data_IF_288287239310
#
_entry.id   IF_288287239310
#
_cell.length_a   1.000
_cell.length_b   1.000
_cell.length_c   1.000
_cell.angle_alpha   90.00
_cell.angle_beta   90.00
_cell.angle_gamma   90.00
#
_symmetry.space_group_name_H-M   'P 1'
#
loop_
_entity.id
_entity.type
_entity.pdbx_description
1 polymer ?
#
# COMPACT_ATOMS: atom_id res chain seq x y z
N UNK A 1 56.49 58.43 14.03
CA UNK A 1 57.46 57.58 12.84
C UNK A 1 56.68 56.40 12.70
N UNK A 2 57.10 56.09 11.09
CA UNK A 2 56.90 54.47 10.22
C UNK A 2 55.23 54.68 9.94
N UNK A 3 55.18 55.08 8.63
CA UNK A 3 55.44 54.30 7.49
C UNK A 3 53.91 53.01 7.35
N UNK A 4 53.42 53.82 7.03
CA UNK A 4 52.61 52.84 5.81
C UNK A 4 52.88 51.71 4.44
N UNK A 5 53.03 50.63 4.30
CA UNK A 5 52.61 49.43 3.40
C UNK A 5 51.64 48.88 3.32
N UNK A 6 50.50 49.29 1.93
CA UNK A 6 49.94 48.37 1.52
C UNK A 6 50.65 47.00 0.71
N UNK A 7 49.80 46.22 0.91
CA UNK A 7 50.08 44.98 -0.24
C UNK A 7 48.25 44.69 -0.40
N UNK A 8 48.62 44.99 -1.66
CA UNK A 8 47.46 44.16 -2.44
C UNK A 8 46.92 42.77 -2.87
N UNK A 9 45.93 42.62 -2.15
CA UNK A 9 46.03 40.88 -2.18
C UNK A 9 44.59 40.53 -3.38
N UNK A 10 45.00 40.29 -4.25
CA UNK A 10 44.33 40.00 -5.92
C UNK A 10 43.70 38.33 -5.30
N UNK A 11 41.98 38.95 -5.14
CA UNK A 11 41.18 37.62 -5.00
C UNK A 11 40.68 36.88 -6.38
N UNK A 12 41.85 35.40 -6.44
CA UNK A 12 41.03 34.98 -7.22
C UNK A 12 39.49 34.25 -7.18
N UNK A 13 38.76 34.81 -8.20
CA UNK A 13 37.46 33.94 -8.04
C UNK A 13 37.70 32.47 -8.49
N UNK A 14 37.81 32.08 -7.27
CA UNK A 14 37.43 30.58 -8.13
C UNK A 14 36.13 30.07 -8.77
N UNK A 15 36.27 29.78 -10.09
CA UNK A 15 35.36 29.28 -10.56
C UNK A 15 34.56 27.87 -10.31
N UNK A 16 32.80 28.68 -9.62
CA UNK A 16 32.45 27.30 -9.43
C UNK A 16 32.11 26.32 -10.36
N UNK A 17 32.81 25.06 -10.16
CA UNK A 17 32.21 24.11 -11.03
C UNK A 17 31.12 23.31 -11.03
N UNK A 18 30.65 23.43 -11.98
CA UNK A 18 29.07 22.39 -12.20
C UNK A 18 29.07 21.25 -11.47
N UNK A 19 27.67 21.47 -10.40
CA UNK A 19 27.10 20.44 -9.65
C UNK A 19 27.27 19.06 -10.00
N UNK A 20 28.35 18.33 -9.28
CA UNK A 20 28.12 17.02 -9.11
C UNK A 20 26.23 16.39 -8.67
N UNK A 21 25.34 15.67 -9.64
CA UNK A 21 24.12 15.61 -9.56
C UNK A 21 24.70 14.52 -8.15
N UNK A 22 24.20 15.07 -7.18
CA UNK A 22 23.74 14.16 -5.78
C UNK A 22 22.72 13.55 -5.96
N UNK A 23 22.77 11.98 -5.56
CA UNK A 23 21.11 11.52 -6.02
C UNK A 23 20.58 11.87 -4.70
N UNK A 24 21.34 12.05 -3.86
CA UNK A 24 20.31 12.33 -2.67
C UNK A 24 19.35 13.49 -2.64
N UNK A 25 19.77 14.65 -3.33
CA UNK A 25 19.16 15.86 -3.40
C UNK A 25 18.00 15.63 -4.61
N UNK A 26 18.59 14.65 -5.65
CA UNK A 26 16.97 14.49 -6.63
C UNK A 26 16.09 13.73 -6.26
N UNK A 27 16.51 12.42 -4.93
CA UNK A 27 15.21 11.65 -4.11
C UNK A 27 14.86 12.79 -3.23
N UNK A 28 15.53 13.79 -2.35
CA UNK A 28 14.57 14.33 -1.78
C UNK A 28 13.49 15.81 -2.83
N UNK A 29 13.95 15.94 -3.54
CA UNK A 29 13.51 16.72 -4.80
C UNK A 29 11.79 15.64 -5.48
N UNK A 30 12.12 14.81 -5.59
CA UNK A 30 11.16 13.47 -5.74
C UNK A 30 9.83 13.77 -4.64
N UNK A 31 10.58 13.30 -3.80
CA UNK A 31 9.61 13.05 -2.15
C UNK A 31 8.76 14.52 -2.08
N UNK A 32 8.92 15.57 -2.18
CA UNK A 32 8.35 16.59 -1.94
C UNK A 32 7.72 16.93 -3.04
N UNK A 33 7.59 15.92 -4.04
CA UNK A 33 6.60 16.36 -5.19
C UNK A 33 5.08 15.00 -4.70
N UNK A 34 5.28 14.35 -4.14
CA UNK A 34 4.31 13.27 -3.46
C UNK A 34 3.25 13.91 -2.52
N UNK A 35 2.04 13.65 -2.97
CA UNK A 35 0.59 14.20 -2.47
C UNK A 35 0.72 13.59 -0.94
N UNK A 36 1.44 13.02 -0.72
CA UNK A 36 1.26 11.94 0.47
C UNK A 36 2.63 12.37 1.02
N UNK A 37 3.63 13.31 1.25
CA UNK A 37 4.46 14.05 1.72
C UNK A 37 4.32 15.44 1.82
N UNK A 38 3.14 15.93 0.91
CA UNK A 38 2.53 17.44 1.42
C UNK A 38 2.09 17.54 2.10
N UNK A 39 1.93 19.07 2.88
CA UNK A 39 1.34 19.77 4.09
C UNK A 39 -0.18 19.66 4.03
N UNK A 40 -0.85 19.64 4.55
CA UNK A 40 -2.54 19.55 4.79
C UNK A 40 -2.77 20.76 5.60
N UNK A 41 -3.25 22.06 4.74
CA UNK A 41 -4.17 23.00 4.84
C UNK A 41 -4.93 23.13 6.18
N UNK A 42 -5.72 22.32 5.83
CA UNK A 42 -6.63 22.04 6.99
C UNK A 42 -6.37 21.66 8.12
N UNK A 43 -5.06 21.08 8.30
CA UNK A 43 -4.21 20.83 9.82
C UNK A 43 -3.72 21.91 10.37
N UNK A 44 -3.15 23.40 9.53
CA UNK A 44 -2.67 24.10 9.88
C UNK A 44 -2.98 24.53 11.35
N UNK A 45 -1.96 24.83 12.32
CA UNK A 45 -1.88 25.00 13.71
C UNK A 45 -2.52 23.81 14.49
N UNK A 46 -2.43 22.62 13.96
CA UNK A 46 -3.14 21.28 14.54
C UNK A 46 -2.65 21.77 16.22
N UNK A 47 -1.74 21.36 16.34
CA UNK A 47 -1.47 21.35 18.04
C UNK A 47 -1.61 22.39 18.63
N UNK A 48 -2.18 23.15 18.28
CA UNK A 48 -3.01 24.20 19.32
C UNK A 48 -4.62 23.97 19.37
N UNK A 49 -5.25 23.43 18.68
CA UNK A 49 -6.57 23.04 18.31
C UNK A 49 -6.79 22.00 19.59
N UNK A 50 -8.04 21.93 19.72
CA UNK A 50 -8.82 20.98 20.88
C UNK A 50 -9.27 19.79 20.75
N UNK A 51 -9.12 18.96 21.58
CA UNK A 51 -10.03 17.33 21.06
C UNK A 51 -11.06 17.85 20.18
N UNK A 52 -11.93 18.19 20.38
CA UNK A 52 -13.10 18.63 19.19
C UNK A 52 -12.64 19.08 18.15
N UNK A 53 -12.25 20.03 18.30
CA UNK A 53 -11.82 20.25 16.23
C UNK A 53 -10.80 19.28 16.00
N UNK A 54 -9.95 18.63 16.86
CA UNK A 54 -8.72 17.94 16.14
C UNK A 54 -9.63 16.55 15.25
N UNK A 55 -10.95 15.79 15.89
CA UNK A 55 -11.35 15.00 15.75
C UNK A 55 -12.22 15.57 14.21
N UNK A 56 -12.79 16.76 14.82
CA UNK A 56 -13.63 16.92 13.09
C UNK A 56 -12.95 17.20 12.01
N UNK A 57 -11.58 17.70 12.12
CA UNK A 57 -10.65 18.32 11.21
C UNK A 57 -10.41 16.61 10.29
N UNK A 58 -9.99 15.22 11.36
CA UNK A 58 -9.70 14.36 11.05
C UNK A 58 -11.20 13.78 10.23
N UNK A 59 -11.94 13.64 10.54
CA UNK A 59 -13.64 13.13 10.18
C UNK A 59 -13.65 13.87 9.13
N UNK A 60 -13.48 14.68 9.23
CA UNK A 60 -13.96 15.99 7.21
C UNK A 60 -12.41 15.43 6.45
N UNK A 61 -11.28 15.72 6.56
CA UNK A 61 -10.45 14.69 5.91
C UNK A 61 -10.81 13.17 5.44
N UNK A 62 -11.04 12.79 6.20
CA UNK A 62 -11.76 10.83 6.47
C UNK A 62 -12.85 10.91 5.30
N UNK A 63 -13.58 11.89 5.48
CA UNK A 63 -14.70 12.04 4.52
C UNK A 63 -14.54 12.06 2.82
N UNK A 64 -12.82 12.37 2.74
CA UNK A 64 -12.44 12.29 1.22
C UNK A 64 -12.17 10.74 0.64
N UNK A 65 -12.04 9.84 1.70
CA UNK A 65 -11.56 9.11 1.11
C UNK A 65 -11.97 7.81 0.09
N UNK A 66 -13.31 7.81 0.21
CA UNK A 66 -14.88 7.08 -0.66
C UNK A 66 -14.20 7.65 -2.12
N UNK A 67 -14.68 9.05 -1.67
CA UNK A 67 -15.24 9.71 -3.48
C UNK A 67 -13.08 9.73 -3.66
N UNK A 68 -12.34 9.50 -3.09
CA UNK A 68 -10.93 8.76 -4.02
C UNK A 68 -10.69 7.92 -4.60
N UNK A 69 -11.12 6.60 -3.47
CA UNK A 69 -11.51 5.58 -4.14
C UNK A 69 -12.32 4.95 -5.04
N UNK A 70 -13.76 5.98 -5.31
CA UNK A 70 -14.88 5.48 -6.27
C UNK A 70 -14.05 6.09 -7.40
N UNK A 71 -12.89 6.64 -8.05
CA UNK A 71 -12.37 7.40 -9.44
C UNK A 71 -11.46 5.94 -9.73
N UNK A 72 -11.29 4.81 -9.21
CA UNK A 72 -10.58 3.79 -9.31
C UNK A 72 -10.88 2.56 -9.21
N UNK A 73 -12.62 2.61 -9.49
CA UNK A 73 -13.54 1.33 -9.26
C UNK A 73 -12.94 0.60 -10.57
N UNK A 74 -12.72 1.61 -11.84
CA UNK A 74 -12.73 0.66 -13.18
C UNK A 74 -11.82 -0.33 -12.97
N UNK A 75 -9.93 0.09 -12.32
CA UNK A 75 -9.33 -1.27 -12.24
C UNK A 75 -8.94 -1.77 -10.87
N UNK A 76 -10.07 -1.39 -10.14
CA UNK A 76 -10.75 -2.66 -8.87
C UNK A 76 -11.56 -3.60 -9.25
N UNK A 77 -11.68 -3.40 -10.00
CA UNK A 77 -13.11 -4.67 -10.62
C UNK A 77 -11.78 -5.15 -12.04
N UNK A 78 -10.99 -4.27 -12.46
CA UNK A 78 -10.33 -5.42 -13.54
C UNK A 78 -9.19 -6.16 -12.36
N UNK A 79 -8.74 -5.70 -11.56
CA UNK A 79 -8.26 -6.83 -10.31
C UNK A 79 -9.04 -7.52 -10.04
N UNK A 80 -10.36 -7.81 -8.92
CA UNK A 80 -11.60 -8.35 -8.68
C UNK A 80 -11.81 -9.95 -9.86
N UNK A 81 -11.41 -9.14 -11.38
CA UNK A 81 -11.97 -10.69 -12.04
C UNK A 81 -10.31 -11.01 -12.66
N UNK A 82 -9.33 -10.78 -12.35
CA UNK A 82 -8.39 -11.49 -12.18
C UNK A 82 -7.65 -12.18 -11.07
N UNK A 83 -8.14 -12.01 -9.83
CA UNK A 83 -8.27 -12.23 -8.56
C UNK A 83 -8.83 -13.71 -8.88
N UNK A 84 -10.45 -13.54 -8.88
CA UNK A 84 -10.96 -14.40 -9.33
C UNK A 84 -10.73 -15.23 -10.38
N UNK A 85 -9.97 -15.37 -11.53
CA UNK A 85 -9.16 -16.12 -12.41
C UNK A 85 -8.23 -16.69 -12.08
N UNK A 86 -7.61 -16.45 -11.57
CA UNK A 86 -6.45 -16.95 -10.87
C UNK A 86 -6.81 -17.72 -9.85
N UNK A 87 -7.51 -17.82 -8.76
CA UNK A 87 -7.96 -18.56 -7.42
C UNK A 87 -9.10 -19.65 -8.38
N UNK A 88 -9.80 -19.94 -9.18
CA UNK A 88 -10.76 -20.58 -10.13
C UNK A 88 -9.66 -21.51 -10.50
N UNK A 89 -8.17 -21.01 -11.41
CA UNK A 89 -7.48 -22.07 -11.91
C UNK A 89 -6.50 -22.65 -11.00
N UNK A 90 -6.81 -22.51 -9.69
CA UNK A 90 -5.54 -22.86 -8.34
C UNK A 90 -4.29 -22.64 -8.24
N UNK A 91 -4.34 -21.13 -8.94
CA UNK A 91 -3.68 -20.07 -8.20
C UNK A 91 -3.43 -19.23 -6.88
N UNK A 92 -2.82 -18.23 -6.77
CA UNK A 92 -3.14 -17.38 -5.25
C UNK A 92 -3.21 -16.71 -5.37
N UNK A 93 -3.87 -15.56 -4.22
CA UNK A 93 -3.58 -14.16 -4.03
C UNK A 93 -2.27 -13.87 -3.25
N UNK A 94 -1.02 -13.35 -3.46
CA UNK A 94 -0.35 -12.95 -2.63
C UNK A 94 -0.20 -11.39 -2.75
N UNK A 95 -0.68 -10.76 -1.15
CA UNK A 95 -0.17 -9.31 -1.33
C UNK A 95 1.48 -9.03 -0.79
N UNK A 96 1.77 -8.11 -1.09
CA UNK A 96 3.40 -7.42 -0.69
C UNK A 96 3.06 -5.88 -0.13
N UNK A 97 3.24 -5.65 0.99
CA UNK A 97 3.48 -4.24 1.70
C UNK A 97 4.65 -4.56 2.69
N UNK A 98 4.71 -3.06 3.09
CA UNK A 98 5.62 -2.48 4.24
C UNK A 98 4.47 -1.69 5.28
N UNK A 99 4.91 -1.78 6.63
CA UNK A 99 4.71 -0.94 7.36
C UNK A 99 3.19 -1.11 8.01
N UNK A 100 2.35 -0.14 7.68
CA UNK A 100 0.82 -0.17 7.50
C UNK A 100 0.01 -1.20 6.33
N UNK A 101 0.43 -0.28 5.39
CA UNK A 101 0.19 -1.41 4.44
C UNK A 101 0.36 -3.16 4.43
N UNK A 102 1.31 -3.56 5.09
CA UNK A 102 1.50 -4.71 5.03
C UNK A 102 0.72 -5.09 6.24
N UNK A 103 0.59 -4.43 7.36
CA UNK A 103 -0.84 -4.63 8.17
C UNK A 103 -1.39 -4.97 7.65
N UNK A 104 -2.24 -4.25 6.57
CA UNK A 104 -3.33 -4.33 6.25
C UNK A 104 -3.89 -5.07 5.31
N UNK A 105 -2.61 -5.74 4.62
CA UNK A 105 -2.71 -6.68 3.69
C UNK A 105 -2.86 -8.11 4.39
N UNK A 106 -2.10 -8.47 5.60
CA UNK A 106 -2.46 -9.04 6.71
C UNK A 106 -3.50 -9.34 7.29
N UNK A 107 -4.02 -8.34 7.52
CA UNK A 107 -5.12 -8.25 8.41
C UNK A 107 -6.72 -9.00 7.04
N UNK A 108 -6.67 -8.64 6.09
CA UNK A 108 -7.77 -8.75 4.81
C UNK A 108 -7.10 -10.33 4.11
N UNK A 109 -5.98 -10.80 4.58
CA UNK A 109 -5.83 -12.27 4.12
C UNK A 109 -5.89 -13.04 5.49
N UNK A 110 -5.70 -12.49 6.85
CA UNK A 110 -6.41 -13.32 7.38
C UNK A 110 -8.13 -13.56 7.77
N UNK A 111 -9.12 -13.07 7.30
CA UNK A 111 -9.90 -13.09 7.58
C UNK A 111 -10.67 -13.53 6.29
N UNK A 112 -9.99 -13.88 5.39
CA UNK A 112 -10.32 -15.71 4.19
C UNK A 112 -11.18 -16.42 4.30
N UNK A 113 -10.12 -16.96 5.28
CA UNK A 113 -10.72 -18.76 5.77
C UNK A 113 -11.69 -18.32 6.72
N UNK A 114 -11.92 -18.00 8.06
CA UNK A 114 -13.43 -17.88 8.39
C UNK A 114 -14.01 -17.65 7.62
N UNK A 115 -14.49 -16.60 6.89
CA UNK A 115 -15.39 -15.34 5.68
C UNK A 115 -15.65 -16.42 4.51
N UNK A 116 -14.78 -17.18 3.76
CA UNK A 116 -14.98 -18.01 2.84
C UNK A 116 -14.75 -19.68 2.48
N UNK A 117 -14.21 -19.91 4.04
CA UNK A 117 -13.43 -21.16 3.79
C UNK A 117 -12.35 -21.27 3.01
N UNK A 118 -11.06 -20.80 2.82
CA UNK A 118 -10.36 -20.46 1.77
C UNK A 118 -9.43 -21.52 2.31
N UNK A 119 -8.90 -22.48 1.09
CA UNK A 119 -7.85 -23.20 1.69
C UNK A 119 -6.27 -22.13 2.57
N UNK A 120 -6.10 -23.51 2.90
CA UNK A 120 -4.60 -22.94 3.31
C UNK A 120 -3.89 -22.68 2.51
N UNK A 121 -3.20 -21.22 2.40
CA UNK A 121 -2.04 -20.81 1.43
C UNK A 121 -2.52 -20.25 0.17
N UNK A 122 -3.72 -20.45 -0.24
CA UNK A 122 -4.79 -20.03 -1.33
C UNK A 122 -4.63 -18.09 -1.21
N UNK A 123 -4.62 -17.72 -0.72
CA UNK A 123 -4.61 -16.48 -0.09
C UNK A 123 -2.87 -15.84 1.46
N UNK A 124 -2.44 -15.26 0.76
CA UNK A 124 -0.97 -14.71 1.69
C UNK A 124 -0.31 -13.53 1.52
N UNK A 125 0.03 -12.93 2.40
CA UNK A 125 0.81 -12.05 2.93
C UNK A 125 1.91 -12.37 2.95
N UNK A 126 3.20 -10.92 2.10
CA UNK A 126 4.19 -11.04 2.84
C UNK A 126 4.48 -9.57 3.30
N UNK A 127 5.35 -8.99 4.15
CA UNK A 127 5.42 -7.97 4.59
C UNK A 127 7.13 -7.73 4.68
N UNK A 128 7.75 -6.52 4.58
CA UNK A 128 9.27 -6.40 4.98
C UNK A 128 9.13 -6.15 6.79
N UNK A 129 9.95 -6.86 7.28
CA UNK A 129 10.32 -7.67 8.48
C UNK A 129 9.60 -8.49 9.09
N UNK A 130 9.01 -9.42 8.16
CA UNK A 130 8.10 -10.61 8.50
C UNK A 130 7.19 -10.68 9.27
N UNK A 131 6.80 -11.56 10.27
CA UNK A 131 5.69 -11.54 11.00
C UNK A 131 5.82 -10.71 12.30
N UNK A 132 7.46 -10.60 13.22
CA UNK A 132 7.84 -9.85 14.02
C UNK A 132 7.05 -8.06 13.72
N UNK A 133 6.85 -7.60 12.38
CA UNK A 133 6.46 -6.47 11.80
C UNK A 133 4.60 -6.19 12.10
N UNK A 134 4.40 -7.19 12.18
CA UNK A 134 2.49 -7.20 12.37
C UNK A 134 2.56 -6.30 14.14
N UNK A 135 3.54 -6.47 15.31
CA UNK A 135 3.39 -6.06 16.16
C UNK A 135 4.60 -5.05 16.52
N UNK A 136 5.46 -4.56 15.82
CA UNK A 136 6.36 -4.08 15.84
C UNK A 136 6.44 -2.96 14.87
N UNK A 137 7.20 -1.99 14.73
CA UNK A 137 7.78 -1.06 13.42
C UNK A 137 8.77 -1.78 13.23
N UNK A 138 9.54 -2.14 12.17
CA UNK A 138 10.86 -2.71 11.50
C UNK A 138 10.79 -1.77 10.35
N UNK A 139 11.35 -1.01 10.70
CA UNK A 139 11.49 0.20 9.13
C UNK A 139 12.68 -0.14 8.35
N UNK A 140 13.74 -0.76 9.08
CA UNK A 140 14.85 -1.10 8.17
C UNK A 140 14.67 -2.33 6.98
N UNK A 141 13.75 -2.76 7.05
CA UNK A 141 13.41 -3.29 6.05
C UNK A 141 12.84 -2.67 4.99
N UNK A 142 12.25 -1.83 4.81
CA UNK A 142 11.45 -1.13 4.05
C UNK A 142 12.16 -0.83 2.11
N UNK A 143 13.51 -0.48 2.86
CA UNK A 143 14.06 0.22 1.75
C UNK A 143 15.00 -0.67 1.01
N UNK A 144 14.67 -2.02 1.26
CA UNK A 144 15.85 -3.66 0.83
C UNK A 144 14.95 -3.80 -0.44
N UNK A 145 15.88 -3.59 -1.46
CA UNK A 145 14.91 -4.34 -2.86
C UNK A 145 15.26 -5.92 -3.12
N UNK A 146 16.32 -6.40 -1.98
CA UNK A 146 17.38 -7.52 -2.28
C UNK A 146 16.31 -8.57 -0.94
N UNK A 147 15.63 -7.68 0.10
CA UNK A 147 14.81 -8.49 0.84
C UNK A 147 13.27 -8.38 0.27
N UNK A 148 12.49 -7.82 -0.38
CA UNK A 148 11.63 -7.82 -1.15
C UNK A 148 11.26 -8.68 -2.28
N UNK A 149 12.88 -8.83 -3.16
CA UNK A 149 13.11 -10.21 -4.06
C UNK A 149 13.10 -11.30 -3.39
N UNK A 150 13.94 -11.77 -2.00
CA UNK A 150 13.87 -13.25 -1.47
C UNK A 150 12.75 -12.98 -1.01
N UNK A 151 11.55 -12.45 -0.64
CA UNK A 151 10.72 -13.05 0.16
C UNK A 151 9.49 -13.03 -1.08
N UNK A 152 9.59 -12.85 -1.60
CA UNK A 152 8.61 -12.84 -3.00
C UNK A 152 8.96 -14.55 -3.91
N UNK A 153 10.39 -14.45 -3.78
CA UNK A 153 10.72 -15.64 -4.48
C UNK A 153 10.81 -16.81 -3.38
N UNK A 154 10.66 -16.94 -2.21
CA UNK A 154 10.44 -17.93 -1.72
C UNK A 154 8.99 -18.45 -1.73
N UNK A 155 8.17 -17.63 -2.49
CA UNK A 155 6.56 -18.14 -2.55
C UNK A 155 6.50 -18.54 -3.95
N UNK A 156 7.70 -18.48 -4.59
CA UNK A 156 7.54 -19.48 -5.77
C UNK A 156 6.42 -19.02 -6.98
N UNK A 157 6.00 -17.36 -7.36
CA UNK A 157 4.99 -17.09 -7.48
C UNK A 157 5.15 -17.38 -9.62
N UNK A 158 4.03 -17.89 -9.65
CA UNK A 158 3.88 -18.77 -10.92
C UNK A 158 2.52 -17.40 -12.14
N UNK A 159 2.67 -17.72 -13.19
CA UNK A 159 1.72 -17.73 -13.73
C UNK A 159 0.04 -18.28 -13.60
N UNK A 160 0.02 -18.40 -12.75
CA UNK A 160 -1.82 -18.95 -12.10
C UNK A 160 -1.59 -17.73 -10.87
N UNK A 161 -0.53 -17.25 -10.13
CA UNK A 161 -0.61 -16.46 -9.38
C UNK A 161 -0.91 -15.28 -9.75
N UNK A 162 -1.85 -14.18 -8.41
CA UNK A 162 -1.34 -12.89 -8.54
C UNK A 162 -0.85 -12.21 -7.75
N UNK A 163 0.11 -11.41 -7.55
CA UNK A 163 0.56 -10.44 -6.85
C UNK A 163 -0.03 -8.97 -6.69
N UNK A 164 -0.38 -8.71 -5.26
CA UNK A 164 -0.90 -7.56 -5.41
C UNK A 164 -0.06 -6.56 -4.06
N UNK A 165 0.95 -5.71 -4.83
CA UNK A 165 2.05 -4.83 -4.13
C UNK A 165 1.02 -3.50 -3.38
N UNK A 166 1.39 -3.24 -2.54
CA UNK A 166 0.59 -1.80 -1.69
C UNK A 166 1.83 -0.94 -1.11
N UNK A 167 1.68 0.26 -1.89
CA UNK A 167 2.48 1.04 -0.96
C UNK A 167 1.88 2.47 -1.49
N UNK A 168 1.65 3.32 -0.02
CA UNK A 168 0.89 4.92 0.08
C UNK A 168 1.99 5.80 -0.93
N UNK A 169 2.75 5.56 -1.03
CA UNK A 169 3.61 6.82 -1.60
C UNK A 169 4.13 5.91 -2.98
N UNK A 170 3.84 4.69 -2.93
CA UNK A 170 4.22 3.55 -4.44
C UNK A 170 5.56 3.90 -4.56
N UNK A 171 6.37 4.26 -3.50
CA UNK A 171 8.23 4.14 -4.09
C UNK A 171 8.81 3.00 -2.83
N UNK A 172 7.71 2.46 -2.02
CA UNK A 172 8.71 1.20 -1.00
C UNK A 172 9.37 0.70 -1.89
N UNK A 173 11.04 -0.10 -1.49
CA UNK A 173 11.98 -0.29 -2.44
C UNK A 173 11.37 -2.03 -2.19
N UNK A 174 11.47 -2.06 -1.29
CA UNK A 174 11.00 -3.78 -1.18
C UNK A 174 9.77 -4.48 -1.69
N UNK A 175 8.54 -3.07 -1.79
CA UNK A 175 7.40 -3.98 -2.45
C UNK A 175 7.89 -3.48 -4.42
N UNK A 176 8.20 -2.50 -4.08
CA UNK A 176 8.21 -2.36 -5.83
C UNK A 176 9.14 -3.84 -6.28
N UNK A 177 10.11 -4.11 -6.24
CA UNK A 177 11.06 -4.44 -6.43
C UNK A 177 10.63 -6.49 -6.09
N UNK A 178 9.48 -6.83 -5.02
CA UNK A 178 8.91 -7.76 -4.88
C UNK A 178 7.95 -7.98 -5.96
N UNK A 179 7.14 -7.09 -6.34
CA UNK A 179 6.59 -7.05 -7.75
C UNK A 179 6.88 -7.39 -9.06
N UNK A 180 7.95 -6.47 -9.20
CA UNK A 180 9.00 -6.43 -10.60
C UNK A 180 9.04 -7.93 -10.69
N UNK A 181 9.76 -8.79 -9.08
CA UNK A 181 10.14 -9.97 -9.38
C UNK A 181 8.80 -10.56 -9.61
N UNK A 182 8.13 -10.94 -9.33
CA UNK A 182 6.89 -11.62 -9.49
C UNK A 182 6.55 -11.73 -11.08
N UNK A 183 6.37 -10.46 -11.65
CA UNK A 183 5.63 -9.93 -12.99
C UNK A 183 7.14 -10.59 -14.08
N UNK A 184 8.36 -10.55 -13.78
CA UNK A 184 8.97 -11.53 -14.89
C UNK A 184 9.12 -12.72 -14.45
N UNK A 185 8.68 -13.84 -13.22
CA UNK A 185 8.38 -15.03 -13.25
C UNK A 185 6.83 -15.36 -13.75
N UNK A 186 6.21 -14.41 -14.72
CA UNK A 186 5.59 -14.20 -15.13
C UNK A 186 3.87 -14.49 -14.84
N UNK A 187 3.82 -14.52 -13.09
CA UNK A 187 2.58 -13.95 -12.22
C UNK A 187 1.78 -12.51 -13.13
N UNK A 188 0.65 -12.52 -12.81
CA UNK A 188 -0.10 -11.32 -12.65
C UNK A 188 -0.02 -10.32 -11.49
N UNK A 189 0.41 -9.09 -12.27
CA UNK A 189 1.21 -8.64 -11.00
C UNK A 189 -0.59 -7.07 -10.59
N UNK A 190 -0.63 -6.45 -9.65
CA UNK A 190 -1.13 -5.09 -9.11
C UNK A 190 -0.91 -4.53 -8.46
N UNK A 191 -0.79 -3.01 -8.67
CA UNK A 191 -0.22 -2.10 -7.19
C UNK A 191 -1.72 -1.57 -6.64
N UNK A 192 -1.58 -0.68 -5.47
CA UNK A 192 -2.12 -0.23 -4.89
C UNK A 192 -1.72 0.77 -4.28
N UNK A 193 -1.89 2.12 -4.79
CA UNK A 193 -1.28 3.79 -4.66
C UNK A 193 -1.87 4.73 -4.07
N UNK A 194 -1.31 6.10 -3.85
CA UNK A 194 -1.89 6.73 -3.30
C UNK A 194 -1.55 8.15 -4.47
N UNK A 195 -0.54 7.43 -5.34
CA UNK A 195 0.09 8.46 -5.88
C UNK A 195 0.44 8.09 -7.45
N UNK A 196 0.35 9.21 -8.43
CA UNK A 196 0.68 8.75 -9.68
C UNK A 196 1.75 8.64 -10.56
N UNK A 197 2.34 8.01 -11.60
CA UNK A 197 3.70 8.04 -11.78
C UNK A 197 4.94 7.62 -10.61
N UNK A 198 4.62 6.27 -10.03
CA UNK A 198 5.01 5.90 -9.15
C UNK A 198 6.09 4.76 -9.70
N UNK A 199 7.04 4.09 -9.07
CA UNK A 199 7.67 3.05 -9.25
C UNK A 199 7.07 1.45 -9.67
N UNK A 200 5.95 1.68 -8.25
CA UNK A 200 5.12 0.41 -8.26
C UNK A 200 4.05 0.44 -9.28
N UNK A 201 3.90 1.51 -9.74
CA UNK A 201 2.87 1.63 -11.05
C UNK A 201 3.90 1.23 -12.47
N UNK A 202 4.77 1.77 -12.56
CA UNK A 202 5.73 0.78 -13.54
C UNK A 202 6.27 -0.51 -13.45
N UNK A 203 5.87 -1.40 -12.34
CA UNK A 203 6.43 -2.72 -11.51
C UNK A 203 5.41 -3.57 -12.26
N UNK A 204 3.87 -3.14 -12.41
CA UNK A 204 2.88 -3.33 -11.81
C UNK A 204 2.08 -3.74 -13.57
N UNK A 205 0.97 -4.70 -14.07
CA UNK A 205 0.05 -4.70 -14.93
C UNK A 205 -1.08 -4.10 -15.04
N UNK A 206 -1.92 -3.79 -13.56
CA UNK A 206 -3.17 -3.18 -13.02
C UNK A 206 -2.56 -2.17 -11.82
N UNK A 207 -2.98 -1.02 -11.96
CA UNK A 207 -2.71 -0.32 -11.20
C UNK A 207 -3.81 0.50 -10.39
N UNK A 208 -4.19 0.37 -9.12
CA UNK A 208 -5.18 1.37 -8.52
C UNK A 208 -4.43 2.52 -7.96
N UNK A 209 -5.11 3.55 -8.49
CA UNK A 209 -4.83 4.85 -7.70
C UNK A 209 -5.84 5.18 -6.82
N UNK A 210 -5.59 5.09 -5.31
CA UNK A 210 -6.81 6.00 -4.32
C UNK A 210 -6.00 7.47 -4.12
N UNK A 211 -5.91 8.44 -4.90
CA UNK A 211 -5.49 9.88 -3.91
C UNK A 211 -6.26 10.63 -3.56
N UNK A 212 -6.07 10.50 -2.36
CA UNK A 212 -6.52 10.77 -1.09
C UNK A 212 -5.88 12.25 -0.23
N UNK A 213 -4.92 12.77 -1.22
CA UNK A 213 -4.50 14.10 -0.66
C UNK A 213 -3.94 14.03 0.36
N UNK A 214 -2.97 14.95 0.69
CA UNK A 214 -1.66 14.61 2.04
C UNK A 214 -2.74 14.83 3.09
N UNK A 215 -1.99 13.99 4.16
CA UNK A 215 -2.45 13.26 5.18
C UNK A 215 -2.71 15.28 6.12
N UNK A 216 -3.60 14.92 7.27
CA UNK A 216 -3.59 15.87 8.66
C UNK A 216 -2.31 15.80 9.60
N UNK A 217 -1.91 14.77 9.10
CA UNK A 217 -0.25 15.24 10.23
C UNK A 217 0.87 14.36 8.76
N UNK A 218 1.59 15.18 8.01
CA UNK A 218 2.75 15.22 6.99
C UNK A 218 3.37 13.66 6.99
N UNK A 219 3.32 12.56 6.01
CA UNK A 219 3.55 12.05 5.79
C UNK A 219 3.21 10.62 6.48
N UNK A 220 2.19 10.56 7.18
CA UNK A 220 1.83 9.72 8.48
C UNK A 220 0.64 8.81 7.50
N UNK A 221 0.96 8.29 6.29
CA UNK A 221 -0.38 7.27 5.88
C UNK A 221 -0.49 6.17 5.93
N UNK A 222 -0.77 5.72 7.43
CA UNK A 222 -1.16 5.14 7.65
C UNK A 222 -3.12 5.28 8.64
N UNK A 223 -3.17 6.74 8.07
CA UNK A 223 -4.80 7.57 7.87
C UNK A 223 -5.53 7.44 6.45
N UNK A 224 -5.69 8.22 6.19
CA UNK A 224 -6.29 8.49 4.73
C UNK A 224 -5.63 7.21 3.89
N UNK A 225 -4.53 6.93 3.31
CA UNK A 225 -4.21 6.07 2.42
C UNK A 225 -4.15 4.79 3.00
N UNK A 226 -3.97 4.59 4.61
CA UNK A 226 -4.33 3.54 4.85
C UNK A 226 -6.06 3.08 4.88
N UNK A 227 -6.63 4.01 5.16
CA UNK A 227 -8.28 3.69 5.45
C UNK A 227 -8.63 3.65 3.31
N UNK A 228 -7.88 4.03 2.81
CA UNK A 228 -8.29 3.65 1.23
C UNK A 228 -7.52 2.22 0.91
N UNK A 229 -6.61 2.05 1.62
CA UNK A 229 -5.67 0.88 1.02
C UNK A 229 -7.26 -0.50 1.28
N UNK A 230 -7.72 -0.37 2.58
CA UNK A 230 -8.51 -0.88 3.46
C UNK A 230 -9.85 -1.19 2.58
N UNK A 231 -10.00 -0.06 2.07
CA UNK A 231 -11.43 0.26 1.30
C UNK A 231 -11.17 -0.66 0.09
N UNK A 232 -10.09 -0.60 -0.44
CA UNK A 232 -9.78 -1.30 -2.20
C UNK A 232 -9.50 -2.87 -1.88
N UNK A 233 -8.66 -3.40 -0.50
CA UNK A 233 -8.70 -4.88 -0.48
C UNK A 233 -10.18 -5.48 0.11
N UNK A 234 -10.79 -4.45 0.79
CA UNK A 234 -12.28 -5.41 1.05
C UNK A 234 -13.33 -5.40 -0.61
N UNK A 235 -13.13 -4.55 -1.10
CA UNK A 235 -13.55 -4.36 -2.62
C UNK A 235 -13.03 -5.66 -3.31
N UNK A 236 -11.56 -5.98 -3.66
CA UNK A 236 -11.20 -6.86 -4.25
C UNK A 236 -11.42 -8.24 -3.93
N UNK A 237 -11.46 -8.39 -2.40
CA UNK A 237 -11.47 -9.77 -1.64
C UNK A 237 -12.93 -10.43 -2.06
N UNK A 238 -14.05 -9.27 -1.52
CA UNK A 238 -15.55 -9.68 -1.62
C UNK A 238 -15.60 -10.13 -2.68
N UNK A 239 -15.54 -8.94 -3.54
CA UNK A 239 -15.62 -8.92 -5.29
C UNK A 239 -15.01 -10.58 -5.88
N UNK A 240 -13.99 -10.52 -5.36
CA UNK A 240 -13.41 -12.11 -6.43
C UNK A 240 -14.38 -13.21 -5.56
N UNK A 241 -14.54 -13.22 -4.32
CA UNK A 241 -15.10 -14.22 -3.88
C UNK A 241 -16.19 -14.23 -4.09
N UNK A 242 -17.31 -13.20 -4.19
CA UNK A 242 -18.74 -13.26 -4.88
C UNK A 242 -18.16 -14.12 -6.35
N UNK A 243 -17.68 -13.98 -6.58
CA UNK A 243 -17.26 -13.99 -8.40
C UNK A 243 -16.93 -15.81 -8.30
N UNK A 244 -16.28 -16.22 -7.27
CA UNK A 244 -16.28 -17.54 -7.19
C UNK A 244 -17.13 -18.46 -6.46
N UNK A 245 -18.73 -17.57 -6.36
CA UNK A 245 -19.74 -18.08 -5.68
C UNK A 245 -19.41 -18.53 -4.26
N UNK A 246 -18.59 -17.79 -3.17
CA UNK A 246 -18.58 -18.52 -1.87
C UNK A 246 -19.81 -17.34 -1.32
N UNK A 247 -21.04 -16.40 -2.33
CA UNK A 247 -21.66 -15.60 -1.55
C UNK A 247 -22.98 -15.87 -2.28
N UNK A 248 -24.10 -16.26 -1.76
CA UNK A 248 -25.00 -15.95 -2.07
C UNK A 248 -26.79 -15.17 -2.29
N UNK A 249 -26.47 -14.47 -3.14
CA UNK A 249 -27.00 -12.85 -2.74
C UNK A 249 -26.32 -11.84 -1.94
N UNK A 250 -26.61 -11.77 -0.87
CA UNK A 250 -25.59 -11.18 0.46
C UNK A 250 -24.79 -12.18 1.65
N UNK A 251 -25.45 -13.50 1.74
CA UNK A 251 -25.63 -14.38 2.47
C UNK A 251 -23.66 -14.67 2.59
N UNK A 252 -23.26 -15.07 3.68
CA UNK A 252 -21.85 -16.00 3.75
C UNK A 252 -22.31 -17.21 3.27
N UNK A 253 -22.61 -18.18 2.65
CA UNK A 253 -22.66 -19.66 2.20
C UNK A 253 -21.75 -20.18 2.64
N UNK A 254 -20.57 -20.36 2.47
CA UNK A 254 -19.28 -20.42 2.25
C UNK A 254 -18.56 -20.32 3.90
N UNK A 255 -19.26 -20.30 5.04
CA UNK A 255 -18.60 -19.51 6.22
C UNK A 255 -18.00 -20.97 7.04
N UNK A 256 -17.14 -20.97 7.22
CA UNK A 256 -15.94 -21.93 8.27
C UNK A 256 -16.48 -21.73 9.87
N UNK A 257 -17.80 -22.54 10.26
CA UNK A 257 -18.91 -22.49 11.30
C UNK A 257 -17.53 -23.41 12.05
N UNK A 258 -17.00 -22.44 12.53
CA UNK A 258 -15.82 -23.14 13.83
C UNK A 258 -16.12 -22.33 15.36
N UNK A 259 -17.32 -21.87 15.37
CA UNK A 259 -17.55 -21.28 16.80
C UNK A 259 -18.74 -21.11 16.92
N UNK A 260 -20.38 -20.50 18.26
CA UNK A 260 -21.54 -21.06 18.08
C UNK A 260 -22.14 -20.10 17.92
N UNK A 261 -21.53 -18.99 17.17
CA UNK A 261 -21.84 -17.93 16.48
C UNK A 261 -21.92 -17.75 14.97
N UNK A 262 -21.03 -18.70 14.66
CA UNK A 262 -21.01 -18.87 13.24
C UNK A 262 -21.61 -20.02 12.93
N UNK A 263 -22.23 -21.05 13.90
CA UNK A 263 -22.75 -22.39 13.11
C UNK A 263 -24.40 -21.75 13.44
N UNK A 264 -24.95 -20.74 14.37
CA UNK A 264 -26.15 -20.24 14.72
C UNK A 264 -26.56 -19.22 13.45
N UNK A 265 -25.49 -18.26 12.74
CA UNK A 265 -25.45 -18.12 11.73
C UNK A 265 -25.60 -18.59 10.31
N UNK A 266 -25.03 -20.23 9.92
CA UNK A 266 -24.96 -20.84 9.33
C UNK A 266 -26.07 -21.69 8.97
N UNK A 267 -27.08 -22.06 10.40
CA UNK A 267 -28.72 -22.04 10.37
C UNK A 267 -29.37 -21.33 10.06
N UNK A 268 -29.27 -19.80 10.45
CA UNK A 268 -29.89 -18.56 10.00
C UNK A 268 -30.08 -18.58 8.32
N UNK A 269 -29.07 -19.02 8.11
CA UNK A 269 -28.61 -18.87 6.31
C UNK A 269 -29.53 -19.84 5.39
N UNK A 270 -29.50 -21.00 6.25
CA UNK A 270 -29.65 -21.84 6.03
C UNK A 270 -31.83 -22.28 5.91
N UNK A 271 -32.01 -20.92 6.54
CA UNK A 271 -33.43 -21.10 6.97
C UNK A 271 -34.23 -19.72 6.24
N UNK A 272 -33.70 -19.12 5.08
CA UNK A 272 -33.86 -18.12 4.55
C UNK A 272 -33.77 -18.90 2.98
#
# INVERSE_FOLDING_TARGET
GAVSMLSSTTTQEVADAPGRDDPKRDQDSLLQQLTTESQNEASQGFNTKSALEIARIINHEDAKVAAAVKKAIPEIAQVIDQVARCLRDGGRRIYVGAGSSGRIAALDSSECPPTYSTAPGQVQYIMAGGPKALASAVEVNEDSEELGQRDIARRRPTRKDIVVGLSASGRTPYVVAAVAYARARGAHTAAVTCNNDTPIAAAADIVIVAEVGPEVISGSTRMKAGTAQKMVLNMITTGAMTRLGYVYENLMVNVHMQNSKLVERGIRILMC
#
